data_IF_517997515620
#
_entry.id   IF_517997515620
#
_cell.length_a   1.000
_cell.length_b   1.000
_cell.length_c   1.000
_cell.angle_alpha   90.00
_cell.angle_beta   90.00
_cell.angle_gamma   90.00
#
_symmetry.space_group_name_H-M   'P 1'
#
loop_
_entity.id
_entity.type
_entity.pdbx_description
1 polymer ?
#
# COMPACT_ATOMS: atom_id res chain seq x y z
N UNK A 1 16.40 -8.20 18.85
CA UNK A 1 16.24 -6.95 18.56
C UNK A 1 15.65 -6.58 20.09
N UNK A 2 15.84 -5.30 20.28
CA UNK A 2 15.29 -4.93 21.34
C UNK A 2 14.79 -3.16 21.07
N UNK A 3 15.53 -2.66 19.93
CA UNK A 3 15.26 -1.22 19.68
C UNK A 3 15.23 -1.07 18.24
N UNK A 4 14.34 -0.62 17.51
CA UNK A 4 14.26 -0.15 15.83
C UNK A 4 13.64 1.12 15.82
N UNK A 5 14.84 1.36 14.65
CA UNK A 5 14.78 3.38 13.76
C UNK A 5 13.63 2.88 12.49
N UNK A 6 12.47 3.32 12.79
CA UNK A 6 12.01 3.47 11.53
C UNK A 6 11.81 4.92 10.74
N UNK A 7 12.49 4.76 9.13
CA UNK A 7 12.50 6.23 8.71
C UNK A 7 11.22 6.12 7.14
N UNK A 8 10.62 7.36 7.58
CA UNK A 8 9.91 7.60 6.36
C UNK A 8 9.45 8.92 6.11
N UNK A 9 9.57 9.14 4.79
CA UNK A 9 9.37 10.49 4.55
C UNK A 9 8.17 11.37 5.09
N UNK A 10 7.21 10.56 5.32
CA UNK A 10 5.95 10.94 6.18
C UNK A 10 5.08 9.96 6.98
N UNK A 11 4.19 10.17 7.57
CA UNK A 11 3.30 9.08 8.26
C UNK A 11 1.95 9.09 7.92
N UNK A 12 1.49 8.72 8.31
CA UNK A 12 -0.34 8.49 7.95
C UNK A 12 -1.12 9.88 8.37
N UNK A 13 -0.45 10.38 9.16
CA UNK A 13 -1.45 11.97 9.42
C UNK A 13 -0.99 12.76 8.38
N UNK A 14 0.02 12.31 7.66
CA UNK A 14 0.44 13.33 6.49
C UNK A 14 -0.59 13.71 5.66
N UNK A 15 -1.30 14.90 4.79
CA UNK A 15 -2.33 15.02 3.99
C UNK A 15 -1.91 14.10 2.92
N UNK A 16 -0.74 13.32 2.79
CA UNK A 16 -0.88 12.73 1.58
C UNK A 16 -0.33 11.25 1.75
N UNK A 17 -0.34 10.72 2.87
CA UNK A 17 -0.25 9.64 3.66
C UNK A 17 -0.97 8.40 3.21
N UNK A 18 -0.87 7.04 3.18
CA UNK A 18 -1.46 6.06 2.67
C UNK A 18 -0.54 4.82 3.09
N UNK A 19 -0.73 3.79 1.58
CA UNK A 19 -0.76 2.12 1.99
C UNK A 19 0.12 2.12 2.63
N UNK A 20 1.36 2.81 2.00
CA UNK A 20 3.10 2.69 2.28
C UNK A 20 3.18 2.89 4.49
N UNK A 21 2.72 4.02 4.41
CA UNK A 21 2.94 4.38 5.60
C UNK A 21 1.90 3.91 6.87
N UNK A 22 0.46 2.93 6.56
CA UNK A 22 -0.12 2.46 7.52
C UNK A 22 0.91 1.50 7.44
N UNK A 23 1.39 0.53 6.57
CA UNK A 23 1.98 -0.28 6.20
C UNK A 23 2.55 -0.17 7.29
N UNK A 24 4.20 0.85 7.63
CA UNK A 24 5.38 1.17 8.61
C UNK A 24 4.83 0.70 9.71
N UNK A 25 4.05 2.10 9.77
CA UNK A 25 2.94 2.15 11.46
C UNK A 25 2.22 0.86 12.15
N UNK A 26 1.49 0.03 10.91
CA UNK A 26 1.35 -1.07 11.24
C UNK A 26 2.11 -2.23 11.83
N UNK A 27 3.72 -2.56 11.19
CA UNK A 27 4.43 -2.93 11.57
C UNK A 27 4.98 -2.38 13.20
N UNK A 28 5.42 -1.28 12.80
CA UNK A 28 5.85 -0.35 14.41
C UNK A 28 4.64 -1.07 15.73
N UNK A 29 3.50 -0.84 15.18
CA UNK A 29 2.76 -1.33 16.36
C UNK A 29 2.68 -2.63 16.76
N UNK A 30 2.95 -3.59 16.34
CA UNK A 30 3.60 -4.69 16.16
C UNK A 30 4.36 -5.12 16.56
N UNK A 31 5.36 -4.50 16.39
CA UNK A 31 6.59 -4.36 17.32
C UNK A 31 6.57 -3.89 18.65
N UNK A 32 5.97 -2.67 18.68
CA UNK A 32 5.67 -2.43 19.86
C UNK A 32 4.89 -3.44 21.19
N UNK A 33 3.93 -4.09 20.17
CA UNK A 33 3.27 -5.36 21.15
C UNK A 33 4.15 -6.08 21.43
N UNK A 34 5.51 -6.64 20.97
CA UNK A 34 6.40 -7.67 21.56
C UNK A 34 7.68 -6.69 22.53
N UNK A 35 7.27 -5.51 23.28
CA UNK A 35 8.00 -5.00 23.67
C UNK A 35 9.65 -4.61 22.96
N UNK A 36 9.28 -4.32 22.42
CA UNK A 36 10.53 -3.77 20.92
C UNK A 36 10.39 -2.07 20.83
N UNK A 37 11.80 -1.46 21.82
CA UNK A 37 11.20 0.06 21.53
C UNK A 37 11.06 0.50 19.72
N UNK A 38 10.23 1.07 19.73
CA UNK A 38 10.40 1.81 17.96
C UNK A 38 9.94 2.98 18.53
N UNK A 39 10.89 3.78 17.22
CA UNK A 39 10.99 5.09 17.09
C UNK A 39 10.85 5.84 15.52
N UNK A 40 9.74 6.36 15.25
CA UNK A 40 9.64 6.49 13.52
C UNK A 40 10.51 7.93 13.43
N UNK A 41 10.91 8.04 12.29
CA UNK A 41 11.42 9.48 12.31
C UNK A 41 11.24 9.77 10.68
N UNK A 42 10.19 11.26 10.87
CA UNK A 42 9.33 11.58 9.62
C UNK A 42 9.10 13.01 9.48
N UNK A 43 8.87 13.32 8.43
CA UNK A 43 8.34 15.08 7.88
C UNK A 43 7.48 15.65 8.39
N UNK A 44 7.06 16.71 8.91
CA UNK A 44 6.43 17.42 10.10
C UNK A 44 5.37 18.19 8.52
N UNK A 45 4.24 17.93 9.19
CA UNK A 45 3.23 18.89 7.93
C UNK A 45 2.16 19.81 9.60
N UNK A 46 1.43 20.75 8.12
CA UNK A 46 0.53 21.96 9.59
C UNK A 46 -0.22 21.28 10.17
N UNK A 47 -0.05 21.51 11.47
CA UNK A 47 -0.49 21.15 12.86
C UNK A 47 -0.11 19.78 13.47
N UNK A 48 1.14 19.28 12.66
CA UNK A 48 1.34 18.00 13.35
C UNK A 48 2.56 18.11 14.54
N UNK A 49 2.18 17.76 15.91
CA UNK A 49 3.43 18.02 16.73
C UNK A 49 4.76 17.62 16.60
N UNK A 50 5.70 18.08 17.11
CA UNK A 50 7.01 17.60 16.47
C UNK A 50 7.49 16.31 17.07
N UNK A 51 6.72 15.73 18.42
CA UNK A 51 7.33 14.78 19.09
C UNK A 51 5.47 13.70 19.36
N UNK A 52 4.98 12.81 19.42
CA UNK A 52 3.95 12.01 19.93
C UNK A 52 4.13 10.87 20.13
N UNK A 53 3.64 9.86 20.90
CA UNK A 53 3.81 8.39 20.43
C UNK A 53 1.88 8.20 20.03
N UNK A 54 2.08 7.28 18.56
CA UNK A 54 0.98 6.82 18.70
C UNK A 54 1.33 5.33 18.23
N UNK A 55 0.43 4.61 18.91
CA UNK A 55 0.23 2.86 18.52
C UNK A 55 1.77 2.31 19.18
N UNK A 56 2.26 2.99 20.79
CA UNK A 56 2.91 2.78 20.91
C UNK A 56 4.42 3.57 20.63
N UNK A 57 4.57 3.56 19.28
CA UNK A 57 5.57 4.20 18.11
C UNK A 57 5.80 5.69 19.08
N UNK A 58 6.99 6.20 19.39
CA UNK A 58 7.89 7.30 19.50
C UNK A 58 8.18 7.98 18.32
N UNK A 59 7.04 9.08 17.35
CA UNK A 59 7.01 9.43 16.67
C UNK A 59 7.84 11.01 16.79
N UNK A 60 8.83 11.19 15.80
CA UNK A 60 9.60 12.14 15.95
C UNK A 60 9.55 13.22 14.38
N UNK A 61 9.23 13.87 13.98
CA UNK A 61 8.31 14.98 13.09
C UNK A 61 9.69 16.39 13.11
N UNK A 62 10.14 16.05 11.73
CA UNK A 62 10.90 17.37 11.72
C UNK A 62 11.30 17.58 9.95
N UNK A 63 11.25 18.84 9.20
CA UNK A 63 11.69 18.76 8.02
C UNK A 63 10.18 18.74 7.29
N UNK A 64 10.31 19.09 5.76
CA UNK A 64 9.02 18.48 4.40
C UNK A 64 9.44 18.07 3.37
N UNK A 65 8.83 17.97 2.96
CA UNK A 65 9.13 16.38 1.93
C UNK A 65 10.35 16.07 0.82
N UNK A 66 11.32 17.53 0.99
CA UNK A 66 12.86 16.64 0.60
C UNK A 66 14.08 17.70 2.05
N UNK A 67 13.51 18.25 2.66
CA UNK A 67 14.65 18.62 4.13
C UNK A 67 14.64 17.49 5.10
N UNK A 68 13.42 16.94 4.93
CA UNK A 68 13.41 15.71 6.14
C UNK A 68 14.42 14.60 6.13
N UNK A 69 15.72 14.46 4.62
CA UNK A 69 16.47 13.66 4.28
C UNK A 69 17.68 13.73 5.01
N UNK A 70 17.86 14.84 4.57
CA UNK A 70 19.28 15.91 5.25
C UNK A 70 19.23 15.85 7.32
N UNK A 71 17.72 16.33 7.32
CA UNK A 71 17.51 16.37 8.49
C UNK A 71 17.60 14.40 9.75
N UNK A 72 17.14 13.68 8.97
CA UNK A 72 17.21 12.47 9.64
C UNK A 72 18.64 12.23 9.47
N UNK A 73 19.26 12.19 8.28
CA UNK A 73 21.02 11.77 8.41
C UNK A 73 21.72 12.88 9.58
N UNK A 74 21.37 14.10 10.02
CA UNK A 74 22.05 15.05 10.84
C UNK A 74 21.45 14.45 12.55
N UNK A 75 20.17 14.09 12.55
CA UNK A 75 19.82 13.30 13.67
C UNK A 75 20.15 12.22 13.91
N UNK A 76 20.84 11.42 13.08
CA UNK A 76 21.72 9.74 13.66
C UNK A 76 23.20 10.31 13.26
N UNK A 77 23.79 11.06 13.04
CA UNK A 77 24.90 11.59 13.19
C UNK A 77 25.09 12.49 15.24
N UNK A 78 24.09 13.15 15.20
CA UNK A 78 23.88 13.92 16.50
C UNK A 78 23.75 12.73 17.29
N UNK A 79 23.01 11.71 17.09
CA UNK A 79 22.75 10.77 18.15
C UNK A 79 23.47 9.94 18.26
N UNK A 80 24.99 9.74 17.53
CA UNK A 80 26.25 9.44 17.96
C UNK A 80 27.06 9.40 19.02
N UNK A 81 26.94 10.81 19.48
CA UNK A 81 27.42 11.94 20.44
C UNK A 81 26.47 12.05 21.19
N UNK A 82 25.58 11.32 21.58
CA UNK A 82 24.49 11.56 22.56
C UNK A 82 23.32 12.95 22.22
N UNK A 83 23.62 13.84 21.35
CA UNK A 83 22.81 14.62 20.99
C UNK A 83 21.82 14.95 20.16
N UNK A 84 21.12 15.58 19.92
CA UNK A 84 19.91 16.33 18.89
C UNK A 84 18.32 15.49 19.69
N UNK A 85 17.69 15.24 18.30
CA UNK A 85 16.21 14.81 18.40
C UNK A 85 16.27 12.84 18.70
N UNK A 86 17.41 12.76 18.32
CA UNK A 86 17.32 11.18 18.43
C UNK A 86 18.14 10.61 19.17
N UNK A 87 18.45 11.57 20.17
CA UNK A 87 19.42 11.53 21.54
C UNK A 87 18.74 10.26 22.47
N UNK A 88 19.42 9.41 22.76
CA UNK A 88 19.11 7.78 23.25
C UNK A 88 18.64 6.47 22.42
N UNK A 89 18.19 7.00 21.24
CA UNK A 89 17.94 5.80 20.07
C UNK A 89 19.17 5.53 19.40
N UNK A 90 19.33 4.09 20.18
CA UNK A 90 20.33 2.87 19.53
C UNK A 90 19.84 1.53 19.12
N UNK A 91 19.37 1.78 17.80
CA UNK A 91 18.41 0.93 17.13
C UNK A 91 19.40 -0.60 16.92
N UNK A 92 19.23 -1.74 17.03
CA UNK A 92 19.58 -2.86 16.70
C UNK A 92 19.66 -2.64 15.13
N UNK A 93 18.49 -2.29 14.61
CA UNK A 93 18.31 -2.65 13.57
C UNK A 93 17.43 -1.12 12.85
N UNK A 94 17.80 -0.42 11.47
CA UNK A 94 16.99 0.53 11.01
C UNK A 94 16.33 0.13 9.41
N UNK A 95 15.05 0.35 9.62
CA UNK A 95 14.17 0.35 8.42
C UNK A 95 14.06 1.69 7.74
N UNK A 96 15.08 1.58 6.77
CA UNK A 96 14.71 2.75 5.61
C UNK A 96 13.94 2.59 4.31
N UNK A 97 12.85 3.53 4.46
CA UNK A 97 11.61 3.14 3.16
C UNK A 97 12.08 3.82 2.09
N UNK A 98 12.31 3.59 1.16
CA UNK A 98 12.35 4.12 -0.23
C UNK A 98 11.10 4.72 -1.05
N UNK A 99 10.41 5.30 -0.38
CA UNK A 99 9.40 5.60 -1.56
C UNK A 99 9.70 6.89 -2.71
N UNK A 100 10.67 6.48 -3.71
CA UNK A 100 11.41 6.47 -4.17
C UNK A 100 12.97 6.95 -4.17
N UNK A 101 13.45 7.77 -2.82
CA UNK A 101 14.14 8.19 -2.46
C UNK A 101 14.44 7.41 -1.19
N UNK A 102 15.66 6.72 -0.64
CA UNK A 102 16.07 6.32 0.84
C UNK A 102 16.97 7.71 1.45
N UNK A 103 16.31 7.53 2.69
CA UNK A 103 17.44 8.19 3.50
C UNK A 103 18.42 7.79 3.53
N UNK A 104 19.39 6.58 2.72
CA UNK A 104 21.04 6.16 2.99
C UNK A 104 21.56 6.05 4.66
N UNK A 105 20.85 5.57 5.39
CA UNK A 105 20.84 5.21 6.96
C UNK A 105 22.04 4.90 7.02
N UNK A 106 22.08 3.70 6.09
CA UNK A 106 23.19 3.08 6.20
C UNK A 106 25.03 3.32 5.82
N UNK A 107 25.03 4.88 5.72
CA UNK A 107 26.17 5.35 5.29
C UNK A 107 26.18 6.27 6.90
N UNK A 108 25.43 6.55 7.79
CA UNK A 108 25.74 7.24 8.96
C UNK A 108 25.47 6.27 9.98
N UNK A 109 24.77 5.28 10.03
CA UNK A 109 24.80 4.00 11.17
C UNK A 109 25.47 3.02 11.43
N UNK A 110 25.97 2.52 12.34
CA UNK A 110 26.23 1.10 12.48
C UNK A 110 25.15 -0.11 12.63
N UNK A 111 23.72 0.15 12.61
CA UNK A 111 22.88 -0.70 13.12
C UNK A 111 22.58 -0.97 11.37
N UNK A 112 22.77 -2.14 11.12
CA UNK A 112 22.11 -2.51 9.83
C UNK A 112 21.07 -2.45 9.44
N UNK A 113 21.03 -1.78 8.00
CA UNK A 113 19.90 -1.41 7.48
C UNK A 113 18.95 -2.21 6.31
N UNK A 114 17.73 -2.17 6.86
CA UNK A 114 16.32 -3.10 5.57
C UNK A 114 15.97 -1.88 4.89
N UNK A 115 15.91 -1.96 3.86
CA UNK A 115 15.72 -0.95 2.48
C UNK A 115 14.05 -1.62 2.54
N UNK A 116 13.41 -0.88 2.78
CA UNK A 116 11.60 -1.35 2.69
C UNK A 116 11.60 -0.11 1.05
N UNK A 117 10.91 -1.12 0.48
CA UNK A 117 10.72 -1.15 -0.86
C UNK A 117 9.24 -1.15 -1.54
N UNK A 118 8.19 -0.52 -1.39
CA UNK A 118 6.53 -0.98 -1.87
C UNK A 118 6.46 -1.61 -3.08
N UNK A 119 7.20 -0.71 -4.45
CA UNK A 119 7.51 -0.57 -5.21
C UNK A 119 8.64 0.27 -6.12
N UNK A 120 8.76 -0.08 -7.24
CA UNK A 120 9.57 1.07 -8.45
C UNK A 120 8.29 2.20 -8.36
N UNK A 121 9.03 3.67 -8.64
CA UNK A 121 8.52 4.71 -9.03
C UNK A 121 8.72 4.68 -10.37
N UNK A 122 9.28 4.27 -11.23
CA UNK A 122 9.82 4.92 -12.86
C UNK A 122 8.47 5.89 -13.74
N UNK A 123 7.14 5.03 -13.02
CA UNK A 123 6.20 5.78 -14.09
C UNK A 123 5.52 6.93 -13.02
N UNK A 124 5.87 7.09 -11.61
CA UNK A 124 5.51 8.45 -11.29
C UNK A 124 6.37 9.66 -11.05
N UNK A 125 7.50 9.24 -11.40
CA UNK A 125 9.07 10.45 -11.67
C UNK A 125 8.40 11.98 -12.32
N UNK A 126 7.94 11.01 -13.84
CA UNK A 126 7.95 12.37 -14.75
C UNK A 126 7.02 13.42 -14.24
N UNK A 127 5.67 12.96 -13.15
CA UNK A 127 5.00 13.66 -12.67
C UNK A 127 5.71 15.08 -12.08
N UNK A 128 7.22 14.64 -11.20
CA UNK A 128 7.80 15.64 -10.81
C UNK A 128 8.66 16.82 -11.65
N UNK A 129 8.42 16.58 -12.74
CA UNK A 129 8.95 17.40 -14.10
C UNK A 129 10.15 16.40 -14.28
N UNK A 130 11.12 17.04 -15.54
CA UNK A 130 11.44 16.26 -17.05
C UNK A 130 13.11 15.88 -16.18
N UNK A 131 13.28 16.68 -15.36
CA UNK A 131 14.77 16.82 -14.16
C UNK A 131 14.68 16.42 -13.38
N UNK A 132 13.70 16.75 -12.46
CA UNK A 132 13.98 15.60 -10.93
C UNK A 132 13.45 14.41 -11.59
N UNK A 133 12.53 14.28 -12.52
CA UNK A 133 12.21 12.97 -12.67
C UNK A 133 13.26 12.00 -13.24
N UNK A 134 14.53 12.75 -14.00
CA UNK A 134 15.74 11.57 -14.01
C UNK A 134 16.38 11.73 -13.28
N UNK A 135 16.67 12.72 -12.32
CA UNK A 135 17.48 12.72 -11.06
C UNK A 135 16.81 11.24 -10.10
N UNK A 136 15.94 11.83 -9.79
CA UNK A 136 15.15 11.04 -8.85
C UNK A 136 15.17 9.26 -9.10
N UNK A 137 14.72 8.96 -10.70
CA UNK A 137 15.04 7.67 -10.93
C UNK A 137 16.62 6.89 -11.11
N UNK A 138 17.58 7.85 -11.17
CA UNK A 138 19.12 7.67 -11.32
C UNK A 138 18.99 7.14 -10.06
N UNK A 139 18.60 8.28 -9.22
CA UNK A 139 18.70 7.82 -7.51
C UNK A 139 18.11 6.24 -7.04
N UNK A 140 17.31 6.04 -7.46
CA UNK A 140 16.16 4.98 -7.53
C UNK A 140 17.19 3.81 -8.42
N UNK A 141 17.20 3.49 -9.50
CA UNK A 141 17.63 2.73 -9.90
C UNK A 141 18.89 2.74 -10.51
N UNK A 142 20.18 3.63 -9.72
CA UNK A 142 21.48 3.13 -9.85
C UNK A 142 22.02 3.72 -8.48
N UNK A 143 21.77 4.67 -7.76
CA UNK A 143 22.95 5.04 -6.67
C UNK A 143 22.38 3.95 -5.54
N UNK A 144 20.75 3.80 -4.83
CA UNK A 144 20.22 2.85 -4.27
C UNK A 144 20.46 1.55 -4.36
N UNK A 145 20.79 1.07 -5.57
CA UNK A 145 21.17 0.01 -5.10
C UNK A 145 22.86 -0.67 -5.39
N UNK A 146 23.31 0.64 -5.13
CA UNK A 146 24.78 0.67 -5.32
C UNK A 146 24.99 0.75 -3.54
N UNK A 147 24.78 1.77 -3.07
CA UNK A 147 24.79 2.49 -1.85
C UNK A 147 24.38 0.92 -1.06
N UNK A 148 23.27 0.61 -1.28
CA UNK A 148 22.81 -0.72 -0.51
C UNK A 148 22.81 -2.37 -0.96
N UNK A 149 24.13 -2.14 -1.50
CA UNK A 149 24.73 -3.21 -1.86
C UNK A 149 24.72 -4.72 -1.12
N UNK A 150 25.21 -4.77 0.19
CA UNK A 150 25.07 -4.88 1.13
C UNK A 150 24.32 -5.12 2.43
N UNK A 151 23.39 -4.41 2.27
CA UNK A 151 21.39 -4.01 3.03
C UNK A 151 20.56 -5.59 2.81
N UNK A 152 20.19 -5.50 3.30
CA UNK A 152 18.90 -6.57 3.44
C UNK A 152 17.85 -5.27 2.62
N UNK A 153 17.34 -5.98 1.32
CA UNK A 153 15.82 -5.41 0.87
C UNK A 153 14.77 -5.86 1.62
N UNK A 154 13.48 -5.37 1.80
CA UNK A 154 12.12 -5.62 2.28
C UNK A 154 11.22 -5.25 1.02
N UNK A 155 10.04 -5.88 0.72
CA UNK A 155 9.07 -5.53 -0.54
C UNK A 155 8.03 -6.15 0.10
N UNK A 156 6.88 -5.88 -0.49
CA UNK A 156 5.51 -6.12 -0.54
C UNK A 156 4.48 -7.31 -1.29
N UNK A 157 5.44 -7.51 -2.02
CA UNK A 157 5.07 -8.37 -3.11
C UNK A 157 6.00 -9.85 -3.87
N UNK A 158 5.99 -10.05 -4.60
CA UNK A 158 7.03 -11.05 -5.46
C UNK A 158 7.22 -10.11 -6.40
N UNK A 159 6.59 -9.43 -7.51
CA UNK A 159 6.60 -8.68 -8.60
C UNK A 159 7.39 -7.38 -8.15
N UNK A 160 7.45 -7.03 -6.97
CA UNK A 160 8.36 -5.99 -6.51
C UNK A 160 9.47 -6.46 -6.07
N UNK A 161 9.38 -7.69 -5.58
CA UNK A 161 10.80 -8.53 -5.67
C UNK A 161 12.02 -8.41 -7.01
N UNK A 162 11.01 -9.18 -7.84
CA UNK A 162 11.46 -8.94 -9.65
C UNK A 162 11.37 -7.94 -9.64
N UNK A 163 11.06 -6.53 -9.87
CA UNK A 163 11.36 -5.10 -10.05
C UNK A 163 13.04 -4.88 -9.26
N UNK A 164 13.21 -5.15 -7.87
CA UNK A 164 14.83 -4.83 -7.44
C UNK A 164 14.94 -5.60 -8.12
N UNK A 165 15.10 -6.98 -8.18
CA UNK A 165 15.79 -7.80 -8.89
C UNK A 165 16.56 -7.26 -10.44
N UNK A 166 15.91 -6.56 -11.08
CA UNK A 166 15.66 -6.20 -12.54
C UNK A 166 16.98 -5.01 -12.37
N UNK A 167 16.58 -4.15 -10.88
CA UNK A 167 17.75 -3.05 -10.90
C UNK A 167 18.94 -2.99 -10.26
N UNK A 168 19.01 -4.62 -10.15
CA UNK A 168 20.65 -5.42 -9.58
C UNK A 168 20.84 -5.42 -8.16
N UNK A 169 19.59 -5.17 -7.66
CA UNK A 169 19.77 -6.46 -6.50
C UNK A 169 19.95 -7.58 -6.59
N UNK A 170 20.39 -8.21 -5.52
CA UNK A 170 20.75 -9.78 -5.50
C UNK A 170 19.61 -10.39 -4.77
N UNK A 171 19.05 -11.32 -5.57
CA UNK A 171 17.89 -12.16 -4.58
C UNK A 171 17.91 -12.56 -3.35
N UNK A 172 19.42 -12.95 -3.24
CA UNK A 172 19.80 -13.70 -1.70
C UNK A 172 19.25 -12.73 -0.37
N UNK A 173 19.04 -11.39 -1.28
CA UNK A 173 18.56 -10.51 -0.11
C UNK A 173 17.37 -9.20 -0.59
N UNK A 174 15.86 -9.89 -0.98
CA UNK A 174 15.12 -9.66 -1.32
C UNK A 174 13.96 -10.21 -0.32
N UNK A 175 14.03 -10.01 0.61
CA UNK A 175 12.53 -10.88 1.58
C UNK A 175 11.32 -10.11 0.74
N UNK A 176 10.32 -10.76 0.82
CA UNK A 176 8.93 -10.52 0.82
C UNK A 176 8.21 -11.11 1.76
N UNK A 177 7.49 -9.39 2.34
CA UNK A 177 6.29 -9.59 4.15
C UNK A 177 5.42 -8.61 2.71
N UNK A 178 4.25 -9.74 2.78
CA UNK A 178 2.73 -9.19 2.09
C UNK A 178 2.57 -8.21 3.49
N UNK A 179 1.51 -7.17 3.18
CA UNK A 179 0.73 -6.34 3.70
C UNK A 179 -0.22 -7.73 4.25
N UNK A 180 -0.80 -6.89 5.61
CA UNK A 180 -1.70 -6.96 6.41
C UNK A 180 -3.54 -6.49 5.80
N UNK A 181 -4.40 -6.60 6.34
CA UNK A 181 -5.47 -5.80 6.50
C UNK A 181 -6.28 -5.81 7.64
N UNK A 182 -6.81 -4.66 7.95
CA UNK A 182 -7.38 -4.43 8.98
C UNK A 182 -8.65 -5.43 9.63
N UNK A 183 -8.54 -5.76 10.06
CA UNK A 183 -9.98 -6.65 10.75
C UNK A 183 -11.50 -5.92 10.63
N UNK A 184 -12.41 -6.30 9.79
CA UNK A 184 -13.47 -5.67 9.78
C UNK A 184 -13.73 -5.74 10.65
N UNK A 185 -14.43 -3.95 11.23
CA UNK A 185 -15.55 -3.85 12.44
C UNK A 185 -15.97 -4.79 12.90
N UNK A 186 -16.24 -5.17 13.97
CA UNK A 186 -17.25 -5.80 14.58
C UNK A 186 -19.06 -5.47 14.62
N UNK A 187 -18.73 -4.20 14.34
CA UNK A 187 -20.67 -3.42 14.05
C UNK A 187 -20.66 -3.30 12.60
N UNK A 188 -19.70 -3.36 11.84
CA UNK A 188 -19.53 -3.44 10.63
C UNK A 188 -20.20 -5.12 10.02
N UNK A 189 -21.60 -4.34 8.80
CA UNK A 189 -21.61 -5.68 7.84
C UNK A 189 -21.08 -6.40 7.58
N UNK A 190 -21.00 -7.60 7.25
CA UNK A 190 -19.87 -8.99 7.02
C UNK A 190 -19.45 -9.18 5.54
N UNK A 191 -20.43 -8.72 4.82
CA UNK A 191 -21.03 -8.76 3.39
C UNK A 191 -21.84 -10.29 3.00
N UNK A 192 -22.90 -10.60 3.60
CA UNK A 192 -23.56 -11.49 3.48
C UNK A 192 -24.62 -11.41 2.19
N UNK A 193 -24.56 -12.16 1.06
CA UNK A 193 -26.04 -11.93 0.59
C UNK A 193 -26.84 -11.26 0.52
N UNK A 194 -27.66 -10.80 2.11
CA UNK A 194 -28.71 -10.02 2.40
C UNK A 194 -28.01 -8.44 2.63
N UNK A 195 -26.58 -8.38 2.80
CA UNK A 195 -26.56 -6.73 2.93
C UNK A 195 -26.08 -6.24 1.18
N UNK A 196 -25.72 -7.11 0.61
CA UNK A 196 -25.90 -6.50 -1.01
C UNK A 196 -26.92 -5.54 -1.59
N UNK A 197 -26.44 -4.34 -1.81
CA UNK A 197 -27.57 -3.31 -3.11
C UNK A 197 -29.15 -4.16 -3.58
N UNK A 198 -30.05 -3.61 -3.54
CA UNK A 198 -30.50 -4.35 -4.73
C UNK A 198 -30.13 -4.10 -6.43
N UNK A 199 -29.63 -2.65 -6.49
CA UNK A 199 -29.19 -2.29 -7.62
C UNK A 199 -27.20 -3.10 -7.71
N UNK A 200 -27.10 -3.41 -9.24
CA UNK A 200 -25.99 -4.13 -9.35
C UNK A 200 -25.03 -2.83 -8.90
N UNK A 201 -23.77 -2.77 -8.17
CA UNK A 201 -23.34 -2.17 -7.73
C UNK A 201 -21.28 -1.98 -7.48
N UNK A 202 -20.78 -1.13 -8.23
CA UNK A 202 -19.39 -1.30 -8.59
C UNK A 202 -18.91 -0.64 -7.33
N UNK A 203 -18.29 -1.11 -7.20
CA UNK A 203 -16.81 0.02 -6.18
C UNK A 203 -15.79 0.00 -6.43
N UNK A 204 -15.05 1.67 -6.58
CA UNK A 204 -13.81 1.74 -6.63
C UNK A 204 -13.48 2.04 -4.95
N UNK A 205 -12.46 1.40 -4.37
CA UNK A 205 -11.81 1.93 -3.51
C UNK A 205 -9.81 2.37 -3.48
N UNK A 206 -9.89 3.63 -3.63
CA UNK A 206 -8.58 4.05 -3.86
C UNK A 206 -8.17 5.51 -3.54
N UNK A 207 -7.22 6.64 -3.45
CA UNK A 207 -7.02 7.47 -4.10
C UNK A 207 -6.87 8.00 -5.27
N UNK A 208 -7.46 9.53 -5.42
CA UNK A 208 -8.03 9.82 -6.34
C UNK A 208 -6.87 10.72 -7.35
N UNK A 209 -6.24 9.67 -7.56
CA UNK A 209 -4.94 10.08 -8.61
C UNK A 209 -4.61 9.76 -10.30
N UNK A 210 -3.99 10.46 -10.73
CA UNK A 210 -3.89 9.93 -11.67
C UNK A 210 -3.49 8.31 -12.43
N UNK A 211 -2.72 7.93 -11.51
CA UNK A 211 -2.26 6.65 -12.19
C UNK A 211 -2.81 5.63 -11.55
N UNK A 212 -4.37 5.79 -10.89
CA UNK A 212 -5.54 5.05 -10.10
C UNK A 212 -6.23 4.79 -11.53
N UNK A 213 -5.71 5.46 -12.71
CA UNK A 213 -6.87 5.54 -13.96
C UNK A 213 -8.40 4.81 -13.51
N UNK A 214 -8.93 5.97 -12.51
CA UNK A 214 -10.45 5.50 -12.11
C UNK A 214 -11.45 5.73 -13.46
N UNK A 215 -10.73 6.65 -14.45
CA UNK A 215 -11.75 7.15 -15.76
C UNK A 215 -12.34 6.03 -16.09
N UNK A 216 -10.81 4.37 -16.09
CA UNK A 216 -11.69 3.27 -16.99
C UNK A 216 -12.57 2.61 -16.24
N UNK A 217 -12.81 2.68 -15.05
CA UNK A 217 -13.83 2.42 -14.44
C UNK A 217 -15.24 3.01 -14.60
N UNK A 218 -15.17 4.15 -14.67
CA UNK A 218 -15.82 5.23 -15.27
C UNK A 218 -16.61 5.06 -16.82
N UNK A 219 -15.50 4.32 -17.82
CA UNK A 219 -16.17 4.27 -19.04
C UNK A 219 -16.14 3.21 -19.18
N UNK A 220 -16.05 1.68 -18.40
CA UNK A 220 -16.53 0.24 -17.79
C UNK A 220 -18.36 0.51 -17.77
N UNK A 221 -18.44 1.31 -16.78
CA UNK A 221 -19.54 1.60 -16.12
C UNK A 221 -20.50 2.42 -17.40
N UNK A 222 -20.26 3.55 -17.52
CA UNK A 222 -20.82 3.94 -19.30
C UNK A 222 -20.89 2.79 -19.87
N UNK A 223 -20.31 2.04 -20.48
CA UNK A 223 -20.29 0.89 -21.46
C UNK A 223 -21.71 -0.12 -21.03
N UNK A 224 -21.76 -0.27 -19.88
CA UNK A 224 -22.46 -1.14 -19.08
C UNK A 224 -23.72 -0.66 -19.17
N UNK A 225 -23.91 0.30 -18.43
CA UNK A 225 -25.50 1.09 -18.76
C UNK A 225 -26.48 1.09 -19.77
N UNK A 226 -25.79 0.83 -21.02
CA UNK A 226 -26.83 0.57 -22.16
C UNK A 226 -27.47 -0.78 -21.76
N UNK A 227 -26.92 -1.86 -21.11
CA UNK A 227 -27.24 -3.31 -20.96
C UNK A 227 -27.71 -3.05 -19.49
N UNK A 228 -27.73 -2.69 -18.51
CA UNK A 228 -27.54 -2.29 -17.04
C UNK A 228 -28.19 -1.17 -16.80
N UNK A 229 -29.70 -0.78 -16.56
CA UNK A 229 -29.65 0.67 -16.58
C UNK A 229 -29.35 1.21 -15.33
N UNK A 230 -29.83 0.38 -14.00
CA UNK A 230 -29.61 0.42 -12.68
C UNK A 230 -28.12 -0.14 -12.16
N UNK A 231 -27.15 0.09 -13.18
CA UNK A 231 -26.15 0.14 -12.70
C UNK A 231 -25.31 1.32 -11.86
N UNK A 232 -24.68 1.08 -10.45
CA UNK A 232 -24.19 2.29 -9.55
C UNK A 232 -22.88 1.82 -9.58
N UNK A 233 -22.25 3.12 -9.71
CA UNK A 233 -20.43 3.25 -9.08
C UNK A 233 -20.32 3.67 -7.33
N UNK A 234 -20.10 3.12 -6.51
CA UNK A 234 -19.51 3.99 -5.25
C UNK A 234 -17.78 4.34 -5.63
N UNK A 235 -17.79 5.28 -5.87
CA UNK A 235 -15.77 5.74 -5.72
C UNK A 235 -15.98 6.23 -4.33
N UNK A 236 -14.62 5.04 -3.60
CA UNK A 236 -14.27 5.51 -2.18
C UNK A 236 -13.18 6.21 -2.17
N UNK A 237 -12.90 7.20 -1.58
CA UNK A 237 -11.50 8.05 -1.36
C UNK A 237 -11.43 9.30 -2.14
N UNK A 238 -10.43 10.11 -1.81
CA UNK A 238 -10.42 11.45 -2.04
C UNK A 238 -8.67 11.65 -3.03
N UNK A 239 -8.44 12.46 -3.37
CA UNK A 239 -7.44 13.04 -3.96
C UNK A 239 -7.96 14.19 -4.91
N UNK A 240 -6.76 15.13 -5.26
CA UNK A 240 -6.39 16.37 -6.02
C UNK A 240 -7.16 16.10 -7.56
N UNK A 241 -7.14 15.05 -8.34
CA UNK A 241 -7.88 14.59 -9.30
C UNK A 241 -9.16 14.10 -8.94
N UNK A 242 -9.90 14.36 -8.11
CA UNK A 242 -11.03 14.22 -7.89
C UNK A 242 -12.51 14.94 -8.88
N UNK A 243 -11.90 16.41 -9.04
CA UNK A 243 -13.00 17.22 -9.54
C UNK A 243 -12.92 16.89 -11.29
N UNK A 244 -12.11 16.10 -11.65
CA UNK A 244 -11.70 15.74 -13.12
C UNK A 244 -12.25 14.57 -13.28
N UNK A 245 -12.26 13.68 -12.06
CA UNK A 245 -13.35 12.10 -12.50
C UNK A 245 -14.46 12.56 -12.75
N UNK A 246 -15.43 13.68 -11.43
CA UNK A 246 -16.31 13.97 -11.21
C UNK A 246 -17.05 14.69 -12.99
N UNK A 247 -16.06 15.52 -13.39
CA UNK A 247 -16.20 15.89 -14.93
C UNK A 247 -15.95 15.24 -15.96
N UNK A 248 -15.11 14.11 -15.99
CA UNK A 248 -15.57 12.94 -17.01
C UNK A 248 -16.72 12.37 -16.91
N UNK A 249 -16.75 11.60 -15.54
CA UNK A 249 -18.45 11.26 -15.18
C UNK A 249 -19.56 11.91 -16.18
N UNK A 250 -19.85 13.34 -15.86
CA UNK A 250 -20.27 14.03 -16.85
C UNK A 250 -20.29 14.09 -17.78
N UNK A 251 -19.25 14.15 -18.58
CA UNK A 251 -18.77 13.96 -20.15
C UNK A 251 -19.38 12.20 -20.78
N UNK A 252 -19.19 11.41 -19.64
CA UNK A 252 -19.53 10.06 -20.13
C UNK A 252 -20.80 10.10 -20.20
N UNK A 253 -22.07 10.84 -19.36
CA UNK A 253 -23.43 11.23 -19.30
C UNK A 253 -23.97 9.93 -18.46
N UNK A 254 -22.98 9.47 -17.26
CA UNK A 254 -23.10 8.73 -16.18
C UNK A 254 -23.10 9.55 -14.34
N UNK A 255 -23.10 10.99 -14.72
CA UNK A 255 -23.25 11.67 -13.16
C UNK A 255 -24.36 11.20 -12.79
N UNK A 256 -25.46 10.78 -12.77
CA UNK A 256 -26.92 10.28 -12.20
C UNK A 256 -26.14 8.86 -11.34
N UNK A 257 -25.36 8.17 -12.10
CA UNK A 257 -25.55 6.66 -11.79
C UNK A 257 -23.49 6.56 -10.25
N UNK A 258 -23.21 7.46 -10.42
CA UNK A 258 -21.87 7.71 -9.85
C UNK A 258 -21.95 8.53 -8.40
N UNK A 259 -21.52 7.63 -7.35
CA UNK A 259 -21.21 8.53 -6.36
C UNK A 259 -20.03 8.74 -5.54
N UNK A 260 -19.55 9.77 -5.36
CA UNK A 260 -18.12 9.90 -4.95
C UNK A 260 -18.42 10.36 -3.31
N UNK A 261 -17.83 9.59 -2.44
CA UNK A 261 -18.12 9.66 -1.21
C UNK A 261 -17.01 10.45 -0.13
N UNK A 262 -15.72 11.08 -1.20
CA UNK A 262 -14.76 11.11 -0.44
C UNK A 262 -13.89 10.55 0.17
N UNK A 263 -13.07 10.29 1.21
CA UNK A 263 -12.80 9.86 2.19
C UNK A 263 -13.80 10.04 3.62
N UNK A 264 -14.13 8.60 3.52
CA UNK A 264 -14.78 7.78 4.68
C UNK A 264 -13.93 6.92 5.98
N UNK A 265 -14.97 7.00 7.20
CA UNK A 265 -14.01 6.41 8.22
C UNK A 265 -13.61 4.81 7.98
N UNK A 266 -13.36 4.10 8.53
CA UNK A 266 -13.33 2.77 8.34
C UNK A 266 -14.46 2.14 8.60
N UNK A 267 -15.31 2.05 9.52
CA UNK A 267 -16.66 1.37 9.67
C UNK A 267 -17.65 1.73 7.93
N UNK A 268 -17.72 3.05 7.72
CA UNK A 268 -18.35 3.82 6.50
C UNK A 268 -17.66 2.82 4.90
N UNK A 269 -16.36 2.65 5.12
CA UNK A 269 -15.42 2.13 4.15
C UNK A 269 -16.38 0.54 4.02
N UNK A 270 -16.02 -0.51 5.28
CA UNK A 270 -16.86 -1.57 5.47
C UNK A 270 -18.09 -1.33 4.41
N UNK A 271 -19.11 -0.88 5.44
CA UNK A 271 -20.72 -1.19 4.80
C UNK A 271 -20.65 -0.90 3.16
N UNK A 272 -19.84 -0.45 2.69
CA UNK A 272 -20.08 0.76 1.38
C UNK A 272 -19.10 -0.48 0.24
N UNK A 273 -17.96 -1.25 0.92
CA UNK A 273 -17.51 -2.72 0.37
C UNK A 273 -18.40 -3.87 0.89
N UNK A 274 -18.86 -4.04 1.80
CA UNK A 274 -20.07 -5.02 2.14
C UNK A 274 -21.44 -4.83 1.34
N UNK A 275 -21.41 -4.02 0.66
CA UNK A 275 -22.86 -3.92 -0.21
C UNK A 275 -22.95 -4.02 -1.74
N UNK A 276 -21.30 -3.71 -2.21
CA UNK A 276 -20.95 -3.96 -3.56
C UNK A 276 -21.23 -5.11 -4.33
N UNK A 277 -20.90 -5.23 -5.19
CA UNK A 277 -20.90 -6.59 -6.17
C UNK A 277 -19.72 -6.47 -6.68
N UNK A 278 -19.42 -6.06 -7.42
CA UNK A 278 -18.02 -5.95 -7.53
C UNK A 278 -17.22 -5.00 -7.08
N UNK A 279 -15.46 -5.10 -7.31
CA UNK A 279 -14.56 -4.07 -6.61
C UNK A 279 -14.14 -4.43 -8.36
N UNK A 280 -13.93 -2.80 -8.16
CA UNK A 280 -12.60 -2.33 -9.72
C UNK A 280 -11.56 -1.70 -9.08
N UNK A 281 -10.47 -2.03 -9.56
CA UNK A 281 -8.74 -1.58 -9.00
C UNK A 281 -7.97 -1.55 -10.71
N UNK A 282 -7.88 0.06 -11.35
CA UNK A 282 -7.95 0.15 -12.46
C UNK A 282 -6.62 0.53 -12.81
N UNK A 283 -5.94 0.62 -11.66
CA UNK A 283 -4.26 1.18 -11.44
C UNK A 283 -3.49 0.77 -12.28
N UNK A 284 -2.34 2.11 -12.68
CA UNK A 284 -1.74 1.58 -13.42
C UNK A 284 -0.46 0.84 -12.98
N UNK A 285 -0.33 1.22 -11.77
CA UNK A 285 1.01 0.47 -11.25
C UNK A 285 0.32 0.38 -9.34
N UNK A 286 0.39 -1.03 -8.68
CA UNK A 286 0.30 -1.40 -7.42
C UNK A 286 1.75 -1.89 -7.12
N UNK A 287 2.06 -1.59 -5.70
CA UNK A 287 2.72 -2.32 -4.58
C UNK A 287 2.07 -3.73 -4.23
N UNK A 288 1.16 -3.86 -4.23
CA UNK A 288 0.45 -5.25 -3.73
C UNK A 288 -1.28 -5.03 -4.05
N UNK A 289 -1.98 -4.04 -3.60
CA UNK A 289 -3.44 -3.57 -3.70
C UNK A 289 -3.97 -3.82 -1.96
N UNK A 290 -3.64 -3.39 -1.44
CA UNK A 290 -4.50 -3.46 0.25
C UNK A 290 -6.22 -3.51 -0.65
N UNK A 291 -6.42 -2.39 -1.02
CA UNK A 291 -8.29 -2.71 -1.37
C UNK A 291 -8.63 -3.87 -1.92
N UNK A 292 -7.61 -4.74 -2.58
CA UNK A 292 -8.27 -6.32 -2.70
C UNK A 292 -8.40 -6.47 -1.95
N UNK A 293 -7.99 -7.17 -1.13
CA UNK A 293 -8.14 -7.49 0.47
C UNK A 293 -8.89 -7.09 1.08
N UNK A 294 -9.21 -5.75 1.13
CA UNK A 294 -10.19 -5.13 2.08
C UNK A 294 -11.86 -5.85 1.33
N UNK A 295 -12.09 -5.22 -0.36
CA UNK A 295 -12.88 -6.08 -0.34
C UNK A 295 -13.52 -7.41 -0.64
N UNK A 296 -12.48 -8.20 -0.54
CA UNK A 296 -12.42 -9.69 -0.57
C UNK A 296 -12.61 -10.21 0.74
N UNK A 297 -12.19 -9.16 1.93
CA UNK A 297 -13.02 -9.50 3.29
C UNK A 297 -14.65 -9.51 3.23
N UNK A 298 -15.31 -8.90 2.28
CA UNK A 298 -16.31 -8.90 2.20
C UNK A 298 -17.18 -9.77 1.04
N UNK A 299 -16.07 -10.93 0.74
CA UNK A 299 -16.33 -11.40 -0.47
C UNK A 299 -16.93 -10.86 -1.88
N UNK A 300 -16.20 -9.66 -2.21
CA UNK A 300 -16.58 -8.87 -3.53
C UNK A 300 -14.67 -9.00 -4.18
N UNK A 301 -15.67 -9.62 -5.31
CA UNK A 301 -14.27 -10.41 -6.29
C UNK A 301 -13.72 -8.41 -7.10
N UNK A 302 -12.55 -8.64 -7.16
CA UNK A 302 -11.79 -7.58 -7.94
C UNK A 302 -11.08 -7.53 -9.34
N UNK A 303 -12.13 -6.42 -10.06
CA UNK A 303 -11.42 -6.42 -11.59
C UNK A 303 -10.21 -5.82 -11.66
N UNK A 304 -9.29 -6.19 -11.93
CA UNK A 304 -8.27 -5.13 -12.32
C UNK A 304 -7.11 -5.51 -13.22
N UNK A 305 -5.80 -4.76 -13.28
CA UNK A 305 -5.51 -4.60 -14.67
C UNK A 305 -4.00 -5.35 -14.23
N UNK A 306 -3.42 -6.82 -14.95
CA UNK A 306 -2.12 -7.27 -15.07
C UNK A 306 -1.10 -6.36 -15.04
N UNK A 307 -1.35 -5.21 -15.58
CA UNK A 307 -0.12 -4.75 -15.94
C UNK A 307 -0.04 -3.79 -14.88
N UNK A 308 -0.55 -3.58 -13.67
CA UNK A 308 -0.57 -2.87 -12.61
C UNK A 308 1.02 -3.66 -11.70
N UNK A 309 0.89 -5.21 -12.05
CA UNK A 309 2.15 -6.25 -11.25
C UNK A 309 2.00 -6.34 -10.08
N UNK A 310 1.61 -5.74 -8.91
CA UNK A 310 1.04 -5.74 -7.96
C UNK A 310 -0.05 -6.28 -7.85
N UNK A 311 -1.06 -6.15 -8.75
CA UNK A 311 -2.24 -7.34 -8.45
C UNK A 311 -2.28 -8.45 -8.58
N UNK A 312 -1.40 -8.99 -9.53
CA UNK A 312 -1.03 -10.30 -10.27
C UNK A 312 -0.35 -11.44 -8.78
N UNK A 313 -0.45 -10.85 -7.66
CA UNK A 313 0.26 -11.50 -6.57
C UNK A 313 -0.95 -10.89 -5.11
N UNK A 314 -1.84 -9.92 -5.39
CA UNK A 314 -3.11 -10.11 -4.39
C UNK A 314 -4.25 -10.78 -4.71
N UNK A 315 -4.51 -11.14 -6.23
CA UNK A 315 -5.66 -11.64 -6.97
C UNK A 315 -5.18 -12.84 -7.77
N UNK A 316 -5.58 -13.92 -7.63
CA UNK A 316 -5.80 -15.00 -7.96
C UNK A 316 -6.65 -15.68 -9.00
N UNK A 317 -5.95 -15.18 -10.39
CA UNK A 317 -6.97 -14.67 -11.31
C UNK A 317 -7.69 -15.87 -11.78
N UNK A 318 -9.15 -15.60 -12.30
CA UNK A 318 -10.13 -16.76 -12.50
C UNK A 318 -10.92 -16.98 -11.04
N UNK A 319 -9.87 -17.20 -10.17
CA UNK A 319 -10.49 -17.44 -8.94
C UNK A 319 -10.93 -16.76 -7.66
N UNK A 320 -10.30 -15.23 -7.37
CA UNK A 320 -10.44 -14.13 -5.98
C UNK A 320 -10.41 -13.23 -6.75
N UNK A 321 -10.70 -12.85 -8.16
CA UNK A 321 -10.68 -11.47 -8.85
C UNK A 321 -10.49 -11.89 -10.41
N UNK A 322 -10.62 -10.55 -11.25
CA UNK A 322 -10.25 -11.12 -12.79
C UNK A 322 -8.97 -10.31 -13.02
N UNK A 323 -8.09 -11.05 -13.78
CA UNK A 323 -6.86 -9.81 -14.41
C UNK A 323 -7.04 -9.49 -15.87
N UNK A 324 -7.20 -8.74 -16.09
CA UNK A 324 -7.01 -7.84 -17.91
C UNK A 324 -6.38 -6.99 -17.84
N UNK A 325 -6.29 -6.95 -19.53
CA UNK A 325 -5.17 -6.09 -20.04
C UNK A 325 -5.33 -4.67 -20.48
N UNK A 326 -7.15 -4.38 -20.80
CA UNK A 326 -7.53 -3.10 -21.35
C UNK A 326 -8.69 -3.10 -20.46
N UNK A 327 -9.36 -1.61 -21.15
CA UNK A 327 -10.64 -1.09 -20.63
C UNK A 327 -11.48 -1.67 -21.10
N UNK A 328 -11.76 -2.35 -22.35
CA UNK A 328 -12.79 -2.95 -22.67
C UNK A 328 -12.68 -4.56 -22.15
N UNK A 329 -11.20 -5.33 -21.77
CA UNK A 329 -12.04 -6.34 -21.10
C UNK A 329 -12.44 -6.28 -19.98
N UNK A 330 -11.47 -5.05 -18.73
CA UNK A 330 -12.46 -4.56 -17.42
C UNK A 330 -14.09 -4.63 -17.59
N UNK A 331 -14.52 -3.86 -18.76
CA UNK A 331 -16.22 -4.16 -18.81
C UNK A 331 -16.76 -4.86 -18.90
N UNK A 332 -16.03 -5.79 -19.45
CA UNK A 332 -16.86 -7.11 -20.20
C UNK A 332 -16.17 -8.11 -18.81
N UNK A 333 -15.28 -7.74 -18.16
CA UNK A 333 -15.02 -8.62 -16.97
C UNK A 333 -16.24 -8.52 -15.94
N UNK A 334 -16.31 -7.72 -15.75
CA UNK A 334 -17.32 -6.82 -14.30
C UNK A 334 -18.84 -6.87 -15.18
N UNK A 335 -18.80 -6.82 -16.44
CA UNK A 335 -20.21 -7.25 -16.92
C UNK A 335 -20.45 -8.71 -17.02
N UNK A 336 -19.97 -10.12 -17.29
CA UNK A 336 -20.35 -11.27 -16.91
C UNK A 336 -19.95 -11.73 -15.08
N UNK A 337 -19.49 -10.99 -14.29
CA UNK A 337 -19.52 -10.87 -12.94
C UNK A 337 -21.16 -10.79 -12.64
N UNK A 338 -21.49 -9.68 -13.27
CA UNK A 338 -22.84 -8.96 -12.29
C UNK A 338 -23.70 -9.90 -13.11
N UNK A 339 -23.44 -10.34 -14.82
CA UNK A 339 -24.78 -11.24 -14.72
C UNK A 339 -25.13 -12.83 -14.30
N UNK A 340 -23.93 -13.21 -13.69
CA UNK A 340 -23.58 -14.28 -13.46
C UNK A 340 -23.47 -14.19 -11.82
N UNK A 341 -24.80 -14.33 -10.61
CA UNK A 341 -24.58 -14.11 -9.19
C UNK A 341 -23.76 -15.66 -8.94
N UNK A 342 -24.22 -16.76 -9.45
CA UNK A 342 -23.25 -17.86 -8.70
C UNK A 342 -21.94 -18.01 -8.90
N UNK A 343 -21.25 -17.44 -10.24
CA UNK A 343 -19.79 -17.58 -10.47
C UNK A 343 -19.41 -16.31 -9.46
N UNK A 344 -20.01 -14.99 -9.41
CA UNK A 344 -19.83 -13.65 -8.81
C UNK A 344 -19.72 -14.36 -6.94
N UNK A 345 -20.43 -15.15 -6.49
CA UNK A 345 -20.51 -15.62 -5.23
C UNK A 345 -19.14 -16.37 -5.06
N UNK A 346 -19.41 -17.57 -5.82
CA UNK A 346 -18.02 -18.43 -5.71
C UNK A 346 -16.81 -17.79 -5.81
N UNK A 347 -16.26 -16.96 -6.60
CA UNK A 347 -15.46 -16.02 -6.35
C UNK A 347 -15.15 -15.06 -5.30
N UNK A 348 -16.37 -14.41 -4.98
CA UNK A 348 -15.95 -14.09 -3.85
C UNK A 348 -15.75 -14.69 -2.32
N UNK A 349 -16.41 -15.65 -2.25
CA UNK A 349 -15.98 -16.74 -0.96
C UNK A 349 -14.49 -16.87 -1.46
N UNK A 350 -14.15 -17.54 -2.63
CA UNK A 350 -12.76 -17.31 -2.46
C UNK A 350 -11.56 -16.41 -2.17
N UNK A 351 -12.12 -15.00 -2.73
CA UNK A 351 -11.57 -14.08 -1.74
C UNK A 351 -11.31 -13.91 -0.48
N UNK A 352 -13.08 -14.07 0.11
CA UNK A 352 -12.82 -14.14 1.51
C UNK A 352 -12.29 -14.97 2.46
N UNK A 353 -11.84 -16.17 1.65
CA UNK A 353 -10.61 -17.43 2.15
C UNK A 353 -9.51 -16.95 2.42
N UNK A 354 -9.15 -16.23 0.95
CA UNK A 354 -7.92 -16.03 1.13
C UNK A 354 -7.71 -14.64 2.07
N UNK A 355 -8.22 -13.58 1.78
CA UNK A 355 -7.98 -12.52 2.70
C UNK A 355 -7.96 -13.05 4.26
N UNK A 356 -8.50 -13.92 4.62
CA UNK A 356 -7.90 -14.85 6.20
C UNK A 356 -6.45 -14.89 6.44
N UNK A 357 -5.81 -14.74 5.10
CA UNK A 357 -4.36 -15.37 5.15
C UNK A 357 -3.58 -13.97 5.35
N UNK A 358 -4.14 -12.57 5.31
CA UNK A 358 -3.44 -11.71 5.40
C UNK A 358 -3.75 -10.52 6.80
N UNK A 359 -3.10 -10.78 7.72
CA UNK A 359 -3.14 -10.06 9.07
C UNK A 359 -1.30 -9.12 9.34
N UNK A 360 -2.06 -8.28 10.15
CA UNK A 360 -0.90 -7.32 10.57
C UNK A 360 -0.35 -7.88 11.12
N UNK A 361 -0.79 -8.77 12.23
CA UNK A 361 0.04 -9.73 12.99
C UNK A 361 1.02 -10.22 12.68
N UNK A 362 0.75 -11.26 11.41
CA UNK A 362 1.90 -12.11 10.37
C UNK A 362 3.00 -11.17 9.56
N UNK A 363 2.07 -9.49 9.32
CA UNK A 363 3.47 -9.12 8.49
C UNK A 363 3.95 -8.78 9.64
N UNK A 364 3.78 -8.02 10.69
CA UNK A 364 4.62 -7.92 11.62
C UNK A 364 5.75 -8.92 12.26
N UNK A 365 5.13 -10.31 12.30
CA UNK A 365 5.90 -11.23 12.57
C UNK A 365 7.31 -11.40 11.30
N UNK A 366 6.81 -11.48 10.10
CA UNK A 366 7.18 -11.65 8.77
C UNK A 366 8.69 -10.48 8.92
N UNK A 367 8.23 -9.55 9.41
CA UNK A 367 9.12 -8.35 9.39
C UNK A 367 10.49 -8.29 9.93
N UNK A 368 9.85 -8.86 11.46
CA UNK A 368 10.72 -9.07 12.57
C UNK A 368 11.84 -10.02 12.62
N UNK A 369 11.79 -11.18 11.99
CA UNK A 369 12.33 -12.10 11.21
C UNK A 369 13.72 -11.76 10.26
N UNK A 370 13.19 -10.71 9.47
CA UNK A 370 13.88 -10.13 8.27
C UNK A 370 15.26 -8.73 9.33
N UNK A 371 14.13 -8.17 10.22
CA UNK A 371 14.98 -7.66 11.04
C UNK A 371 15.89 -8.01 12.10
N UNK A 372 15.49 -9.40 12.55
CA UNK A 372 16.37 -9.88 13.63
C UNK A 372 17.56 -10.81 13.22
N UNK A 373 17.16 -11.44 11.57
CA UNK A 373 18.47 -11.85 10.82
C UNK A 373 19.17 -10.83 10.10
N UNK A 374 18.91 -10.00 9.87
CA UNK A 374 19.73 -8.37 9.41
C UNK A 374 20.43 -7.89 11.03
N UNK A 375 19.99 -8.24 12.18
CA UNK A 375 20.94 -7.70 13.31
C UNK A 375 21.97 -8.95 13.60
N UNK A 376 21.90 -10.25 13.31
CA UNK A 376 22.58 -10.98 12.98
C UNK A 376 23.84 -10.93 11.85
N UNK A 377 23.85 -9.95 11.16
CA UNK A 377 24.56 -9.98 10.01
C UNK A 377 23.88 -10.98 8.95
N UNK A 378 22.94 -11.91 9.08
CA UNK A 378 22.51 -12.32 8.29
C UNK A 378 21.41 -11.82 6.62
N UNK A 379 21.27 -12.51 5.98
CA UNK A 379 20.02 -12.10 5.07
C UNK A 379 18.89 -13.07 4.90
N UNK A 380 17.86 -12.99 4.47
CA UNK A 380 16.32 -13.55 4.28
C UNK A 380 16.07 -13.12 3.15
N UNK A 381 16.02 -14.34 2.77
CA UNK A 381 15.21 -14.12 0.62
C UNK A 381 14.35 -14.99 0.55
N UNK A 382 12.94 -14.09 -0.46
CA UNK A 382 12.08 -14.65 -0.79
C UNK A 382 10.50 -14.53 -0.30
N UNK A 383 9.55 -15.31 -0.39
CA UNK A 383 8.53 -14.98 0.86
C UNK A 383 8.51 -15.40 2.04
N UNK A 384 8.71 -14.58 2.80
CA UNK A 384 8.84 -15.13 4.43
C UNK A 384 7.22 -15.16 4.22
N UNK A 385 6.66 -16.99 5.02
CA UNK A 385 5.62 -17.05 5.35
C UNK A 385 5.70 -16.92 6.90
N UNK A 386 4.33 -16.48 7.44
CA UNK A 386 4.20 -16.48 8.75
C UNK A 386 3.96 -17.28 9.68
N UNK A 387 5.16 -17.86 10.63
CA UNK A 387 5.45 -18.44 11.69
C UNK A 387 3.92 -18.72 12.47
N UNK A 388 3.25 -19.92 12.79
CA UNK A 388 2.50 -19.90 14.01
C UNK A 388 2.93 -19.44 15.17
N UNK A 389 2.15 -18.31 15.88
CA UNK A 389 2.64 -17.89 17.32
C UNK A 389 2.51 -19.35 17.76
N UNK A 390 3.07 -20.07 18.42
CA UNK A 390 3.07 -20.84 19.42
C UNK A 390 2.65 -20.27 21.06
#
# INVERSE_FOLDING_TARGET
VREVLLLCWRDTGHPQGGGSERYLEQVGAQLTARGIKVTLRTAGYPGAPRRERIDGIDVSRAGGRYTVYPRALAALLLARIGLGPLRGVRPDAVIDTQNGIPFFAGVVTRAPSVVLVHHGHREQWPVAGRLVGRIGWWIESRLSPRVHRDNQYLTVSLPSAEELAALGVDNSRIAVVRNGAEPVPADAPTGAAETRTDEPTVVVLSRLVPHKQIEDALAAVARLRDRIPRLRLDVIGDGWWADNLKDNARELGIADAVTFHGHVDERRKHELLARAWVHVLPSRKEGWGLAVIEAAQHGVPTVGYRSSRGLTDSIVDGATGVLVDDVAQLADAVGELLDDPAARTVMGEKARSRAREFSWEQTGNGVYEVLAAAARGEHTAGLIAPRPVD
#
